data_IF_121183187733
#
_entry.id   IF_121183187733
#
_cell.length_a   1.000
_cell.length_b   1.000
_cell.length_c   1.000
_cell.angle_alpha   90.00
_cell.angle_beta   90.00
_cell.angle_gamma   90.00
#
_symmetry.space_group_name_H-M   'P 1'
#
loop_
_entity.id
_entity.type
_entity.pdbx_description
1 polymer ?
#
# COMPACT_ATOMS: atom_id res chain seq x y z
N UNK A 1 -31.86 11.41 -23.63
CA UNK A 1 -30.90 12.10 -25.20
C UNK A 1 -31.20 10.32 -25.87
N UNK A 2 -32.00 10.77 -27.36
CA UNK A 2 -32.29 9.93 -28.32
C UNK A 2 -30.97 8.88 -28.29
N UNK A 3 -31.19 7.35 -28.37
CA UNK A 3 -30.67 6.15 -28.60
C UNK A 3 -30.27 5.99 -30.15
N UNK A 4 -29.40 6.48 -30.94
CA UNK A 4 -28.92 5.66 -32.03
C UNK A 4 -28.87 4.43 -32.39
N UNK A 5 -29.41 3.52 -33.48
CA UNK A 5 -29.14 2.11 -33.82
C UNK A 5 -27.60 2.61 -33.99
N UNK A 6 -26.97 1.10 -33.68
CA UNK A 6 -25.72 0.99 -33.92
C UNK A 6 -24.85 0.90 -33.50
N UNK A 7 -24.42 1.12 -32.11
CA UNK A 7 -23.00 0.99 -30.74
C UNK A 7 -23.42 0.59 -29.74
N UNK A 8 -23.56 -0.71 -29.75
CA UNK A 8 -23.83 -1.86 -28.92
C UNK A 8 -23.09 -3.28 -29.49
N UNK A 9 -21.62 -2.72 -29.68
CA UNK A 9 -20.68 -3.95 -29.96
C UNK A 9 -20.70 -5.08 -28.20
N UNK A 10 -20.72 -6.07 -28.24
CA UNK A 10 -20.58 -6.80 -27.12
C UNK A 10 -19.04 -6.76 -26.78
N UNK A 11 -19.04 -7.03 -25.72
CA UNK A 11 -17.71 -6.81 -24.60
C UNK A 11 -17.60 -8.63 -25.09
N UNK A 12 -17.52 -8.94 -25.87
CA UNK A 12 -17.29 -10.43 -25.96
C UNK A 12 -16.35 -10.96 -27.62
N UNK A 13 -15.61 -11.55 -27.72
CA UNK A 13 -14.80 -12.34 -28.88
C UNK A 13 -15.74 -12.97 -29.75
N UNK A 14 -15.79 -12.51 -31.24
CA UNK A 14 -16.33 -12.98 -31.90
C UNK A 14 -15.77 -13.45 -33.15
N UNK A 15 -16.25 -14.52 -34.20
CA UNK A 15 -15.34 -15.13 -35.36
C UNK A 15 -16.43 -14.50 -36.51
N UNK A 16 -16.03 -14.68 -37.64
CA UNK A 16 -16.13 -14.56 -38.70
C UNK A 16 -17.91 -15.18 -39.20
N UNK A 17 -17.74 -16.09 -38.53
CA UNK A 17 -18.77 -17.62 -38.87
C UNK A 17 -19.75 -17.59 -37.88
N UNK A 18 -19.84 -17.34 -36.52
CA UNK A 18 -20.63 -16.72 -35.71
C UNK A 18 -20.00 -18.15 -34.48
N UNK A 19 -18.75 -18.67 -34.73
CA UNK A 19 -18.30 -19.81 -34.39
C UNK A 19 -17.98 -19.74 -32.91
N UNK A 20 -17.88 -20.78 -32.00
CA UNK A 20 -17.22 -20.26 -30.88
C UNK A 20 -15.70 -19.93 -30.68
N UNK A 21 -15.22 -18.45 -30.26
CA UNK A 21 -13.83 -17.68 -30.45
C UNK A 21 -13.17 -18.84 -29.56
N UNK A 22 -13.42 -19.28 -28.93
CA UNK A 22 -12.80 -20.27 -27.86
C UNK A 22 -12.09 -21.48 -28.66
N UNK A 23 -12.80 -22.28 -29.76
CA UNK A 23 -12.39 -23.24 -30.06
C UNK A 23 -11.83 -22.99 -31.39
N UNK A 24 -12.09 -21.45 -32.38
CA UNK A 24 -12.06 -21.05 -33.39
C UNK A 24 -11.17 -20.30 -32.77
N UNK A 25 -9.65 -19.93 -32.64
CA UNK A 25 -9.06 -18.88 -32.44
C UNK A 25 -8.82 -17.99 -33.42
N UNK A 26 -8.26 -18.51 -34.56
CA UNK A 26 -7.94 -18.13 -36.09
C UNK A 26 -8.60 -17.71 -36.54
N UNK A 27 -10.20 -17.96 -36.28
CA UNK A 27 -11.30 -17.00 -36.56
C UNK A 27 -11.76 -15.61 -36.22
N UNK A 28 -11.08 -15.57 -35.32
CA UNK A 28 -11.35 -13.84 -34.17
C UNK A 28 -11.28 -12.86 -35.23
N UNK A 29 -12.50 -12.04 -35.18
CA UNK A 29 -12.70 -10.99 -36.52
C UNK A 29 -12.74 -9.87 -35.57
N UNK A 30 -13.14 -9.99 -34.38
CA UNK A 30 -13.63 -9.06 -33.15
C UNK A 30 -12.99 -9.80 -32.14
N UNK A 31 -11.96 -9.15 -30.83
CA UNK A 31 -11.53 -9.35 -29.88
C UNK A 31 -12.43 -8.02 -28.62
N UNK A 32 -12.85 -8.46 -27.73
CA UNK A 32 -13.58 -8.12 -26.91
C UNK A 32 -12.97 -8.79 -25.70
N UNK A 33 -12.42 -7.97 -24.79
CA UNK A 33 -12.04 -8.29 -23.44
C UNK A 33 -11.83 -7.40 -22.58
N UNK A 34 -11.92 -8.05 -21.36
CA UNK A 34 -11.20 -6.51 -19.61
C UNK A 34 -10.60 -7.13 -18.84
N UNK A 35 -9.94 -5.92 -18.40
CA UNK A 35 -8.76 -6.07 -17.35
C UNK A 35 -9.62 -5.57 -15.76
N UNK A 36 -9.53 -6.33 -14.91
CA UNK A 36 -9.68 -6.12 -13.83
C UNK A 36 -8.51 -5.95 -12.81
N UNK A 37 -8.36 -4.81 -11.68
CA UNK A 37 -7.18 -5.36 -11.08
C UNK A 37 -7.74 -4.33 -9.81
N UNK A 38 -7.73 -5.54 -8.86
CA UNK A 38 -8.10 -4.96 -7.63
C UNK A 38 -6.67 -4.46 -6.42
N UNK A 39 -6.27 -3.73 -5.76
CA UNK A 39 -4.81 -3.68 -4.82
C UNK A 39 -5.65 -2.97 -3.70
N UNK A 40 -4.63 -3.02 -2.67
CA UNK A 40 -5.00 -2.35 -1.42
C UNK A 40 -3.18 -1.81 -1.95
N UNK A 41 -3.46 -0.05 -1.05
CA UNK A 41 -1.61 0.41 -1.10
C UNK A 41 -0.77 -0.69 -0.49
N UNK A 42 0.30 -0.81 -1.01
CA UNK A 42 1.41 -1.71 -1.17
C UNK A 42 1.29 -3.11 -1.21
N UNK A 43 -0.41 -3.50 -1.51
CA UNK A 43 -0.41 -5.33 -1.93
C UNK A 43 -1.28 -5.31 -3.30
N UNK A 44 -1.17 -6.14 -4.37
CA UNK A 44 -1.97 -6.53 -5.01
C UNK A 44 -3.07 -7.64 -4.99
N UNK A 45 -4.31 -7.39 -4.73
CA UNK A 45 -5.12 -8.02 -4.57
C UNK A 45 -5.71 -8.94 -5.44
N UNK A 46 -6.27 -8.95 -6.27
CA UNK A 46 -6.48 -9.48 -7.77
C UNK A 46 -6.10 -8.84 -8.70
N UNK A 47 -5.97 -9.62 -9.64
CA UNK A 47 -5.88 -9.00 -11.41
C UNK A 47 -6.82 -10.62 -12.21
N UNK A 48 -7.51 -10.11 -12.71
CA UNK A 48 -8.13 -10.85 -14.19
C UNK A 48 -7.65 -10.24 -15.44
N UNK A 49 -7.93 -11.38 -16.58
CA UNK A 49 -8.50 -10.93 -17.64
C UNK A 49 -9.32 -11.68 -18.04
N UNK A 50 -10.61 -11.47 -18.74
CA UNK A 50 -11.71 -12.02 -19.32
C UNK A 50 -12.62 -11.27 -20.32
N UNK A 51 -12.99 -12.48 -21.06
CA UNK A 51 -13.98 -11.84 -22.37
C UNK A 51 -15.31 -12.36 -22.36
N UNK A 52 -15.16 -12.90 -21.26
CA UNK A 52 -16.52 -13.49 -20.67
C UNK A 52 -17.27 -12.85 -19.30
N UNK A 53 -18.42 -13.25 -19.16
CA UNK A 53 -18.79 -13.16 -17.50
C UNK A 53 -17.93 -13.55 -16.64
N UNK A 54 -17.54 -12.96 -15.79
CA UNK A 54 -17.15 -12.72 -14.50
C UNK A 54 -18.14 -13.03 -13.18
N UNK A 55 -18.17 -13.93 -12.24
CA UNK A 55 -19.34 -13.74 -11.68
C UNK A 55 -18.38 -12.94 -9.90
N UNK A 56 -17.28 -12.91 -9.79
CA UNK A 56 -16.75 -13.03 -8.51
C UNK A 56 -15.31 -11.98 -8.80
N UNK A 57 -15.49 -10.00 -8.75
CA UNK A 57 -14.45 -9.77 -8.80
C UNK A 57 -13.25 -9.61 -7.96
N UNK A 58 -13.76 -10.43 -6.40
CA UNK A 58 -13.16 -9.80 -5.22
C UNK A 58 -12.98 -11.79 -4.60
N UNK A 59 -12.12 -11.96 -3.87
CA UNK A 59 -11.87 -12.74 -2.68
C UNK A 59 -12.90 -12.75 -1.50
N UNK A 60 -13.83 -12.86 -1.48
CA UNK A 60 -14.54 -12.43 -0.02
C UNK A 60 -15.10 -13.44 0.56
N UNK A 61 -13.98 -14.64 0.42
CA UNK A 61 -14.29 -16.23 1.32
C UNK A 61 -12.58 -16.74 1.39
N UNK A 62 -11.53 -16.13 0.84
CA UNK A 62 -10.35 -17.36 1.41
C UNK A 62 -9.72 -16.92 2.54
N UNK A 63 -10.03 -17.88 3.38
CA UNK A 63 -9.60 -18.03 5.11
C UNK A 63 -8.31 -18.66 4.93
N UNK A 64 -7.69 -18.62 3.47
CA UNK A 64 -6.50 -19.27 3.20
C UNK A 64 -5.51 -18.70 2.18
N UNK A 65 -4.10 -19.63 2.23
CA UNK A 65 -2.55 -18.99 1.47
C UNK A 65 -2.88 -19.24 0.27
N UNK A 66 -3.17 -18.48 -1.16
CA UNK A 66 -3.13 -18.89 -2.14
C UNK A 66 -2.27 -17.59 -2.99
N UNK A 67 -1.46 -17.85 -4.01
CA UNK A 67 -0.86 -17.62 -5.07
C UNK A 67 0.28 -15.85 -4.37
N UNK A 68 0.68 -16.38 -3.10
CA UNK A 68 2.17 -15.37 -2.77
C UNK A 68 1.74 -14.44 -2.17
N UNK A 69 0.45 -14.33 -1.33
CA UNK A 69 0.40 -13.84 0.37
C UNK A 69 0.06 -14.78 1.27
N UNK A 70 1.17 -14.87 2.03
CA UNK A 70 0.89 -15.85 3.32
C UNK A 70 0.93 -14.50 4.21
N UNK A 71 0.33 -14.09 5.18
CA UNK A 71 0.21 -13.23 6.04
C UNK A 71 0.65 -11.55 5.23
N UNK A 72 -0.40 -11.17 4.57
CA UNK A 72 -0.22 -9.68 4.23
C UNK A 72 -1.44 -9.23 5.18
N UNK A 73 -2.65 -9.69 5.89
CA UNK A 73 -3.07 -10.11 6.98
C UNK A 73 -3.49 -11.14 7.84
N UNK A 74 -2.93 -11.93 9.13
CA UNK A 74 -3.68 -12.94 9.34
C UNK A 74 -4.76 -13.43 8.99
N UNK A 75 -5.68 -12.46 8.62
CA UNK A 75 -7.10 -12.91 8.52
C UNK A 75 -8.18 -12.07 7.67
N UNK A 76 -7.07 -11.47 6.37
CA UNK A 76 -7.99 -10.71 5.53
C UNK A 76 -8.66 -9.11 5.60
N UNK A 77 -9.08 -8.76 4.41
CA UNK A 77 -9.68 -7.76 4.92
C UNK A 77 -10.00 -6.82 6.79
N UNK A 78 -9.72 -6.04 7.42
CA UNK A 78 -10.31 -5.34 8.21
C UNK A 78 -11.18 -4.05 8.09
N UNK A 79 -12.44 -3.60 8.67
CA UNK A 79 -12.52 -2.31 8.63
C UNK A 79 -11.93 -1.14 8.42
N UNK A 80 -11.41 -0.60 7.60
CA UNK A 80 -11.15 0.85 7.33
C UNK A 80 -9.83 0.30 5.99
N UNK A 81 -9.81 -0.42 5.51
CA UNK A 81 -8.98 -1.02 4.18
C UNK A 81 -9.50 -0.64 3.38
N UNK A 82 -8.34 0.07 2.60
CA UNK A 82 -8.67 0.59 1.76
C UNK A 82 -8.43 -0.02 -0.30
N UNK A 83 -9.46 -0.09 -1.19
CA UNK A 83 -9.15 -0.93 -2.22
C UNK A 83 -9.25 -0.22 -3.32
N UNK A 84 -8.34 0.05 -4.26
CA UNK A 84 -8.11 0.59 -5.88
C UNK A 84 -9.01 -0.68 -6.59
N UNK A 85 -10.00 -0.21 -7.54
CA UNK A 85 -9.98 -1.25 -8.67
C UNK A 85 -10.40 -0.13 -9.74
N UNK A 86 -9.86 -1.04 -10.77
CA UNK A 86 -9.39 -0.39 -11.76
C UNK A 86 -9.82 -1.54 -12.78
N UNK A 87 -10.61 -1.06 -13.97
CA UNK A 87 -11.26 -1.70 -15.07
C UNK A 87 -10.82 -0.95 -16.42
N UNK A 88 -10.41 -2.35 -17.34
CA UNK A 88 -10.18 -1.70 -18.38
C UNK A 88 -10.61 -2.96 -19.60
N UNK A 89 -11.57 -2.43 -20.11
CA UNK A 89 -12.27 -2.73 -21.51
C UNK A 89 -11.39 -2.77 -22.90
N UNK A 90 -10.63 -3.47 -23.26
CA UNK A 90 -10.51 -3.49 -25.11
C UNK A 90 -11.30 -3.91 -25.55
N UNK A 91 -11.57 -3.26 -26.88
CA UNK A 91 -12.41 -3.67 -28.07
C UNK A 91 -11.31 -3.73 -29.29
N UNK A 92 -11.20 -4.18 -30.06
CA UNK A 92 -10.62 -4.26 -31.49
C UNK A 92 -11.25 -4.96 -32.28
N UNK A 93 -11.94 -4.42 -33.48
CA UNK A 93 -12.20 -4.95 -34.77
C UNK A 93 -11.21 -4.98 -35.81
N UNK A 94 -10.74 -6.40 -36.34
CA UNK A 94 -10.18 -6.55 -37.64
C UNK A 94 -10.48 -5.74 -38.90
N UNK A 95 -11.74 -6.16 -38.60
CA UNK A 95 -12.48 -5.87 -39.93
C UNK A 95 -12.20 -4.33 -39.91
N UNK A 96 -12.78 -3.52 -39.57
CA UNK A 96 -12.94 -2.30 -39.40
C UNK A 96 -11.78 -1.37 -39.43
N UNK A 97 -10.79 -2.62 -38.59
CA UNK A 97 -8.94 -1.65 -38.14
C UNK A 97 -9.37 -0.47 -37.33
N UNK A 98 -9.79 -0.97 -36.01
CA UNK A 98 -10.56 -0.31 -35.17
C UNK A 98 -9.68 -0.87 -33.70
N UNK A 99 -9.56 -0.07 -33.05
CA UNK A 99 -9.20 -0.42 -31.24
C UNK A 99 -10.01 0.88 -30.49
N UNK A 100 -10.48 0.24 -29.38
CA UNK A 100 -10.93 1.22 -28.74
C UNK A 100 -10.95 0.86 -27.50
N UNK A 101 -10.62 1.69 -26.05
CA UNK A 101 -10.12 1.58 -24.92
C UNK A 101 -10.78 2.09 -23.92
N UNK A 102 -11.66 1.49 -22.92
CA UNK A 102 -12.25 2.25 -21.77
C UNK A 102 -11.95 1.90 -20.59
N UNK A 103 -11.56 2.71 -19.67
CA UNK A 103 -10.84 3.00 -18.30
C UNK A 103 -11.91 2.73 -17.71
N UNK A 104 -12.08 2.30 -16.22
CA UNK A 104 -13.26 3.07 -14.99
C UNK A 104 -12.09 2.19 -14.13
N UNK A 105 -12.41 3.26 -12.77
CA UNK A 105 -11.44 3.37 -11.37
C UNK A 105 -12.90 3.52 -10.32
N UNK A 106 -12.33 2.79 -9.80
CA UNK A 106 -13.62 3.05 -8.42
C UNK A 106 -12.37 2.57 -6.88
N UNK A 107 -12.53 3.36 -5.90
CA UNK A 107 -12.53 2.78 -4.59
C UNK A 107 -13.56 2.05 -3.79
N UNK A 108 -13.12 1.32 -3.00
CA UNK A 108 -14.01 0.48 -1.99
C UNK A 108 -13.45 0.90 -0.41
N UNK A 109 -14.03 0.75 0.66
CA UNK A 109 -13.57 1.00 1.48
C UNK A 109 -14.07 -0.69 2.53
N UNK A 110 -13.49 -1.38 3.26
CA UNK A 110 -13.80 -2.36 3.86
C UNK A 110 -14.93 -1.60 5.40
N UNK A 111 -15.98 -2.66 5.74
CA UNK A 111 -16.69 -1.44 6.75
C UNK A 111 -16.61 -2.67 7.44
N UNK A 112 -17.11 -2.33 9.19
CA UNK A 112 -17.69 -3.61 10.18
C UNK A 112 -18.90 -4.58 9.38
N UNK A 113 -18.98 -5.88 9.78
CA UNK A 113 -19.95 -6.45 9.11
C UNK A 113 -20.94 -6.64 9.97
N UNK A 114 -22.09 -5.82 9.53
CA UNK A 114 -23.53 -5.86 10.03
C UNK A 114 -24.00 -4.26 9.99
N UNK A 115 -23.31 -3.30 9.50
CA UNK A 115 -23.77 -2.30 8.97
C UNK A 115 -24.69 -2.56 7.64
N UNK A 116 -25.69 -2.57 7.70
CA UNK A 116 -26.55 -3.45 6.59
C UNK A 116 -26.43 -2.81 5.24
N UNK A 117 -25.92 -1.92 4.44
CA UNK A 117 -26.14 -1.41 3.58
C UNK A 117 -24.16 -1.00 2.28
N UNK A 118 -24.17 -1.86 1.56
CA UNK A 118 -23.05 -1.29 0.75
C UNK A 118 -23.50 -0.50 0.42
N UNK A 119 -23.03 1.02 0.96
CA UNK A 119 -23.11 2.47 0.86
C UNK A 119 -22.44 2.68 -1.08
N UNK A 120 -23.58 3.37 -1.98
CA UNK A 120 -22.62 4.08 -3.17
C UNK A 120 -22.32 5.24 -3.14
N UNK A 121 -21.38 5.79 -2.51
CA UNK A 121 -21.00 7.29 -2.62
C UNK A 121 -20.23 7.99 -3.83
N UNK A 122 -20.94 8.94 -4.24
CA UNK A 122 -20.50 9.95 -5.35
C UNK A 122 -19.25 10.14 -4.82
N UNK A 123 -18.00 10.14 -5.36
CA UNK A 123 -16.67 11.04 -5.38
C UNK A 123 -17.10 12.36 -4.29
N UNK A 124 -16.46 12.29 -3.95
CA UNK A 124 -16.06 13.44 -2.68
C UNK A 124 -16.79 14.13 -1.71
N UNK A 125 -18.31 13.34 -1.51
CA UNK A 125 -19.66 13.47 -0.88
C UNK A 125 -19.27 13.34 0.52
N UNK A 126 -18.51 12.88 0.77
CA UNK A 126 -18.34 12.19 2.02
C UNK A 126 -16.61 12.07 2.08
N UNK A 127 -15.87 11.60 3.80
CA UNK A 127 -14.86 11.34 4.22
C UNK A 127 -14.70 9.73 3.55
N UNK A 128 -13.82 9.30 3.28
CA UNK A 128 -13.47 7.93 2.53
C UNK A 128 -12.51 7.25 3.71
N UNK A 129 -12.04 8.00 4.45
CA UNK A 129 -11.42 7.43 5.92
C UNK A 129 -11.28 8.72 6.93
N UNK A 130 -11.69 8.25 8.23
CA UNK A 130 -11.23 9.35 9.14
C UNK A 130 -9.40 8.37 9.81
N UNK A 131 -8.56 8.32 9.90
CA UNK A 131 -7.13 8.16 9.90
C UNK A 131 -6.93 9.67 11.38
N UNK A 132 -6.25 9.03 12.78
CA UNK A 132 -5.66 9.78 13.73
C UNK A 132 -7.01 11.19 13.87
N UNK A 133 -8.10 11.09 13.80
CA UNK A 133 -8.97 11.96 13.75
C UNK A 133 -9.12 12.87 12.82
N UNK A 134 -8.61 12.67 11.42
CA UNK A 134 -9.05 13.54 10.48
C UNK A 134 -9.46 12.75 9.23
N UNK A 135 -10.86 13.57 8.76
CA UNK A 135 -11.13 13.09 7.69
C UNK A 135 -10.77 13.53 6.33
N UNK A 136 -10.32 12.06 6.07
CA UNK A 136 -9.83 12.03 4.32
C UNK A 136 -10.97 12.14 3.19
N UNK A 137 -11.09 12.81 2.54
CA UNK A 137 -11.87 13.12 1.49
C UNK A 137 -11.07 12.64 0.25
N UNK A 138 -9.89 12.33 0.15
CA UNK A 138 -9.09 11.86 -0.84
C UNK A 138 -7.80 11.05 0.01
N UNK A 139 -8.00 10.01 -0.37
CA UNK A 139 -7.06 9.08 0.55
C UNK A 139 -5.72 8.80 -0.63
N UNK A 140 -4.69 9.01 -0.37
CA UNK A 140 -3.58 9.01 -1.69
C UNK A 140 -2.35 7.97 -1.46
N UNK A 141 -2.00 6.93 -2.25
CA UNK A 141 -1.47 6.31 -2.31
C UNK A 141 -0.11 7.04 -3.26
N UNK A 142 1.28 7.18 -2.59
CA UNK A 142 1.99 8.29 -3.13
C UNK A 142 3.45 7.47 -3.20
N UNK A 143 3.67 7.98 -4.34
CA UNK A 143 5.35 7.40 -4.89
C UNK A 143 6.11 8.51 -4.93
N UNK A 144 6.87 8.71 -4.11
CA UNK A 144 7.56 7.29 -3.64
C UNK A 144 6.70 7.06 -2.38
N UNK A 145 6.96 6.17 -1.54
CA UNK A 145 6.09 5.86 -0.70
C UNK A 145 6.79 6.42 1.02
N UNK A 146 5.94 6.69 2.17
CA UNK A 146 6.64 6.78 3.28
C UNK A 146 7.47 5.98 3.62
N UNK A 147 8.47 5.94 4.72
CA UNK A 147 9.57 5.61 4.89
C UNK A 147 10.63 4.47 3.79
N UNK A 148 10.42 5.11 2.48
CA UNK A 148 11.41 4.46 1.09
C UNK A 148 12.69 4.45 1.49
N UNK A 149 13.73 3.63 1.47
CA UNK A 149 14.66 3.86 1.00
C UNK A 149 15.04 3.62 -0.28
N UNK A 150 16.13 4.53 -0.66
CA UNK A 150 16.97 4.45 -1.92
C UNK A 150 18.28 4.48 -1.87
N UNK A 151 19.14 4.22 -2.83
CA UNK A 151 20.82 4.48 -2.92
C UNK A 151 20.77 5.70 -3.29
N UNK A 152 21.70 6.52 -3.51
CA UNK A 152 22.02 7.56 -4.11
C UNK A 152 22.23 7.22 -5.75
N UNK A 153 21.76 8.47 -6.85
CA UNK A 153 21.47 8.43 -8.24
C UNK A 153 20.28 7.30 -8.52
N UNK A 154 19.77 6.81 -7.52
CA UNK A 154 18.21 6.11 -8.08
C UNK A 154 17.44 7.56 -8.73
N UNK A 155 16.67 7.24 -10.02
CA UNK A 155 16.09 7.76 -10.76
C UNK A 155 14.77 7.28 -10.45
N UNK A 156 13.65 8.17 -10.22
CA UNK A 156 12.13 7.63 -9.69
C UNK A 156 10.79 8.88 -10.42
N UNK A 157 9.74 8.15 -10.83
CA UNK A 157 8.69 8.80 -11.08
C UNK A 157 7.98 9.28 -9.72
N UNK A 158 7.68 10.40 -10.21
CA UNK A 158 6.62 10.76 -8.57
C UNK A 158 5.52 10.92 -9.26
N UNK A 159 4.27 10.36 -8.40
CA UNK A 159 3.04 10.14 -8.21
C UNK A 159 2.01 9.86 -7.69
N UNK A 160 1.05 9.87 -7.91
CA UNK A 160 -0.43 9.36 -6.75
C UNK A 160 -1.38 8.63 -7.36
N UNK A 161 -1.61 7.19 -7.15
CA UNK A 161 -3.34 6.85 -6.84
C UNK A 161 -3.87 7.01 -5.49
N UNK A 162 -5.53 7.75 -6.03
CA UNK A 162 -6.29 7.96 -4.96
C UNK A 162 -7.39 7.63 -4.96
N UNK A 163 -8.19 7.32 -3.78
CA UNK A 163 -9.26 6.87 -3.43
C UNK A 163 -10.30 8.28 -2.74
N UNK A 164 -11.26 8.50 -3.41
CA UNK A 164 -11.71 8.05 -4.52
C UNK A 164 -11.32 8.34 -5.73
N UNK A 165 -11.61 7.30 -7.17
CA UNK A 165 -10.85 7.39 -7.91
C UNK A 165 -11.35 8.25 -9.02
N UNK A 166 -11.17 9.27 -9.20
CA UNK A 166 -11.97 10.46 -9.58
C UNK A 166 -11.09 11.92 -10.15
N UNK A 167 -10.97 12.42 -11.07
CA UNK A 167 -10.46 13.65 -11.41
C UNK A 167 -10.48 14.54 -10.38
N UNK A 168 -9.03 15.11 -9.66
CA UNK A 168 -8.80 16.25 -8.66
C UNK A 168 -7.58 16.99 -8.66
N UNK A 169 -7.56 17.86 -7.72
CA UNK A 169 -6.34 18.44 -8.22
C UNK A 169 -4.97 17.85 -7.03
N UNK A 170 -3.59 18.13 -7.40
CA UNK A 170 -2.91 17.30 -6.77
C UNK A 170 -1.60 18.15 -6.52
N UNK A 171 -1.22 18.26 -5.28
CA UNK A 171 0.53 18.70 -5.29
C UNK A 171 1.06 17.65 -4.81
N UNK A 172 2.32 17.56 -4.95
CA UNK A 172 3.41 16.62 -4.44
C UNK A 172 4.92 17.50 -4.45
N UNK A 173 5.67 18.15 -3.37
CA UNK A 173 6.82 18.41 -3.64
C UNK A 173 7.93 17.77 -2.84
N UNK A 174 8.70 17.29 -3.55
CA UNK A 174 9.89 16.96 -2.46
C UNK A 174 10.94 17.71 -2.16
N UNK A 175 11.29 17.61 -1.15
CA UNK A 175 12.51 18.29 -0.51
C UNK A 175 13.67 17.75 -0.02
N UNK A 176 14.46 18.08 -0.83
CA UNK A 176 15.70 17.61 -0.93
C UNK A 176 16.71 18.04 0.49
N UNK A 177 17.81 16.90 0.79
CA UNK A 177 18.54 17.29 1.80
C UNK A 177 19.22 18.59 1.50
N UNK A 178 19.99 19.19 0.56
CA UNK A 178 20.42 20.70 -0.25
C UNK A 178 19.45 22.22 -0.14
N UNK A 179 18.07 21.42 0.19
CA UNK A 179 17.36 22.54 0.09
C UNK A 179 16.77 22.68 -1.40
N UNK A 180 17.29 22.55 -2.26
CA UNK A 180 16.19 22.50 -3.51
C UNK A 180 14.82 21.65 -3.57
N UNK A 181 13.61 22.12 -4.07
CA UNK A 181 12.52 21.56 -4.21
C UNK A 181 12.12 21.46 -5.45
N UNK A 182 12.02 19.97 -5.52
CA UNK A 182 10.96 19.37 -6.84
C UNK A 182 9.73 19.44 -6.60
N UNK A 183 9.23 20.39 -7.12
CA UNK A 183 7.70 20.75 -7.43
C UNK A 183 6.74 19.73 -8.09
N UNK A 184 5.79 19.27 -8.20
CA UNK A 184 4.57 18.87 -8.76
C UNK A 184 3.39 18.87 -8.78
N UNK A 185 2.60 19.93 -10.16
CA UNK A 185 1.54 20.36 -9.24
C UNK A 185 0.70 19.62 -10.85
N UNK A 186 -0.85 19.27 -10.68
CA UNK A 186 -1.45 19.01 -11.95
C UNK A 186 -2.93 18.36 -11.55
N UNK A 187 -3.64 17.60 -12.35
CA UNK A 187 -5.01 17.23 -12.13
C UNK A 187 -4.22 15.86 -12.33
N UNK A 188 -5.28 14.81 -11.26
CA UNK A 188 -5.01 13.50 -11.56
C UNK A 188 -6.18 12.82 -12.57
N UNK A 189 -6.35 12.16 -13.46
CA UNK A 189 -6.97 11.89 -14.70
C UNK A 189 -8.62 10.99 -13.82
N UNK A 190 -9.27 10.84 -14.88
CA UNK A 190 -10.63 9.77 -14.51
C UNK A 190 -10.57 8.73 -13.75
N UNK A 191 -9.15 8.35 -13.57
CA UNK A 191 -9.11 7.10 -12.46
C UNK A 191 -8.38 7.05 -11.36
N UNK A 192 -8.15 8.80 -10.90
CA UNK A 192 -7.76 9.13 -9.73
C UNK A 192 -5.72 9.03 -9.91
N UNK A 193 -5.61 8.57 -10.81
CA UNK A 193 -4.24 8.38 -11.12
C UNK A 193 -3.64 9.72 -11.74
N UNK A 194 -2.22 9.94 -11.32
CA UNK A 194 -1.11 11.25 -11.44
C UNK A 194 -0.07 10.81 -11.33
N UNK A 195 0.83 11.53 -12.29
CA UNK A 195 2.62 11.23 -12.96
C UNK A 195 2.89 12.42 -12.61
N UNK A 196 3.66 12.94 -12.07
CA UNK A 196 4.65 14.32 -12.07
C UNK A 196 5.15 14.62 -13.69
N UNK A 197 4.66 15.50 -13.95
CA UNK A 197 5.11 15.70 -15.77
C UNK A 197 6.61 16.19 -15.41
N UNK A 198 7.40 15.49 -16.14
CA UNK A 198 8.90 15.69 -16.55
C UNK A 198 9.72 14.62 -16.43
N UNK A 199 10.88 15.22 -16.13
CA UNK A 199 12.42 14.03 -15.92
C UNK A 199 12.01 13.50 -14.45
N UNK A 200 12.18 11.95 -14.37
CA UNK A 200 11.98 11.41 -13.20
C UNK A 200 13.02 12.37 -11.60
N UNK A 201 12.35 12.52 -10.42
CA UNK A 201 13.30 12.71 -9.44
C UNK A 201 14.47 11.83 -9.17
N UNK A 202 15.76 12.45 -9.47
CA UNK A 202 16.66 11.76 -8.94
C UNK A 202 17.30 12.04 -7.69
N UNK A 203 17.56 10.90 -6.79
CA UNK A 203 17.92 11.10 -5.10
C UNK A 203 19.51 11.50 -5.14
N UNK A 204 20.14 12.32 -5.67
CA UNK A 204 21.26 12.67 -6.14
C UNK A 204 22.40 12.82 -4.58
N UNK A 205 22.03 13.25 -3.28
CA UNK A 205 21.80 13.15 -2.22
C UNK A 205 21.76 12.54 -0.94
N UNK A 206 22.89 11.79 0.17
CA UNK A 206 22.49 11.29 0.79
C UNK A 206 21.71 11.82 1.79
N UNK A 207 20.77 11.60 2.09
CA UNK A 207 19.95 12.15 3.51
C UNK A 207 18.52 11.95 3.13
N UNK A 208 17.64 12.90 4.42
CA UNK A 208 16.01 12.81 4.33
C UNK A 208 15.56 13.84 3.78
N UNK A 209 14.62 13.34 2.50
CA UNK A 209 14.18 13.51 1.31
C UNK A 209 12.47 14.16 2.61
N UNK A 210 12.35 15.00 1.78
CA UNK A 210 11.09 15.32 3.37
C UNK A 210 9.63 15.78 2.10
N UNK A 211 8.46 14.88 1.61
CA UNK A 211 7.49 15.12 0.97
C UNK A 211 6.55 15.31 1.49
N UNK A 212 6.06 16.57 0.86
CA UNK A 212 4.61 17.13 0.79
C UNK A 212 3.84 16.75 -0.08
N UNK A 213 2.28 16.32 0.46
CA UNK A 213 1.28 16.30 -0.49
C UNK A 213 0.14 16.43 -0.33
N UNK A 214 -1.06 17.02 -1.08
CA UNK A 214 -1.73 17.75 -1.07
C UNK A 214 -2.95 17.11 -2.22
N UNK A 215 -4.34 16.83 -1.85
CA UNK A 215 -5.01 16.68 -2.55
C UNK A 215 -6.51 17.51 -2.10
N UNK A 216 -7.49 17.73 -3.73
CA UNK A 216 -8.23 18.71 -3.44
C UNK A 216 -9.04 18.92 -4.58
N UNK A 217 -10.44 18.95 -4.17
CA UNK A 217 -11.48 19.11 -5.30
C UNK A 217 -12.69 19.65 -4.63
N UNK A 218 -13.11 21.41 -5.41
CA UNK A 218 -13.60 21.85 -4.07
C UNK A 218 -13.64 22.18 -2.50
N UNK A 219 -14.57 21.81 -1.81
CA UNK A 219 -13.70 21.29 -0.30
C UNK A 219 -13.24 20.13 0.36
N UNK A 220 -13.50 19.50 -0.91
CA UNK A 220 -12.79 18.07 -0.38
C UNK A 220 -11.17 18.06 0.14
N UNK A 221 -10.99 17.54 1.00
CA UNK A 221 -8.91 17.60 1.07
C UNK A 221 -8.80 16.40 1.65
N UNK A 222 -7.17 16.11 0.96
CA UNK A 222 -7.06 14.82 1.42
C UNK A 222 -4.91 15.00 1.09
N UNK A 223 -4.48 14.05 1.31
CA UNK A 223 -2.96 13.77 1.56
C UNK A 223 -2.47 12.22 1.47
N UNK A 224 -1.45 12.55 1.91
CA UNK A 224 -0.72 10.89 2.40
C UNK A 224 -1.48 10.97 4.03
N UNK A 225 -1.96 9.31 3.57
CA UNK A 225 -3.21 8.82 5.13
C UNK A 225 -2.03 8.91 5.99
N UNK A 226 -2.26 9.18 7.01
CA UNK A 226 -1.47 9.42 8.53
C UNK A 226 -0.59 9.88 8.52
N UNK A 227 -0.25 10.97 8.07
CA UNK A 227 0.46 12.11 7.54
C UNK A 227 -0.02 13.29 8.82
N UNK A 228 1.14 13.82 9.13
CA UNK A 228 1.09 15.36 10.14
C UNK A 228 1.07 16.77 8.78
N UNK A 229 0.28 16.97 8.72
CA UNK A 229 -0.22 18.14 7.85
C UNK A 229 0.02 17.71 6.56
N UNK A 230 0.27 16.61 5.58
CA UNK A 230 0.95 16.29 4.32
C UNK A 230 2.07 15.77 4.27
N UNK A 231 2.81 15.64 5.17
CA UNK A 231 4.23 15.92 5.13
C UNK A 231 4.75 14.30 5.90
N UNK A 232 5.64 13.55 5.24
CA UNK A 232 6.11 12.60 5.44
C UNK A 232 7.64 12.51 4.55
N UNK A 233 8.32 11.64 5.49
CA UNK A 233 10.15 11.58 4.83
C UNK A 233 10.54 10.20 3.95
N UNK A 234 10.94 10.32 3.34
CA UNK A 234 11.56 9.20 2.53
C UNK A 234 12.85 9.51 2.58
N UNK A 235 14.12 8.20 2.37
CA UNK A 235 15.36 8.71 2.38
C UNK A 235 16.05 8.09 1.44
N UNK A 236 17.61 8.57 1.32
CA UNK A 236 18.82 8.02 0.42
C UNK A 236 20.05 7.81 1.03
N UNK A 237 20.38 6.59 0.92
CA UNK A 237 21.19 6.34 1.72
C UNK A 237 22.54 6.36 0.41
N UNK A 238 23.71 7.06 0.59
CA UNK A 238 25.01 6.83 -0.73
C UNK A 238 25.29 5.72 -0.44
N UNK A 239 24.91 5.42 -1.93
CA UNK A 239 25.18 3.50 -2.60
C UNK A 239 26.53 3.27 -2.45
N UNK A 240 27.59 4.39 -2.11
CA UNK A 240 28.99 3.50 -1.77
C UNK A 240 29.21 3.53 -0.20
N UNK A 241 28.06 4.00 0.58
CA UNK A 241 28.39 3.32 2.04
C UNK A 241 29.12 2.60 2.47
N UNK A 242 30.06 2.34 3.50
CA UNK A 242 30.62 0.82 4.00
C UNK A 242 29.78 0.75 5.46
N UNK A 243 28.51 1.63 5.86
CA UNK A 243 28.20 1.76 6.97
C UNK A 243 26.55 0.96 6.79
N UNK A 244 26.33 -0.50 7.41
CA UNK A 244 25.43 -1.07 7.54
C UNK A 244 24.66 -0.82 8.96
N UNK A 245 23.22 -0.13 9.05
CA UNK A 245 22.35 -0.71 9.70
C UNK A 245 22.25 -2.57 10.26
N UNK A 246 22.24 -2.59 11.72
CA UNK A 246 22.23 -4.03 12.43
C UNK A 246 21.61 -4.22 13.29
N UNK A 247 20.24 -4.60 13.32
CA UNK A 247 19.33 -4.94 13.87
C UNK A 247 19.54 -5.62 15.25
N UNK A 248 19.36 -5.86 16.65
CA UNK A 248 19.51 -6.46 17.39
C UNK A 248 19.01 -7.96 17.30
N UNK A 249 19.10 -9.14 17.35
CA UNK A 249 18.91 -10.42 17.07
C UNK A 249 17.92 -10.68 18.59
N UNK A 250 18.23 -10.22 19.36
CA UNK A 250 17.57 -10.27 20.79
C UNK A 250 16.05 -10.12 20.52
N UNK A 251 16.01 -8.94 19.77
CA UNK A 251 14.17 -8.28 19.36
C UNK A 251 13.20 -9.84 19.99
N UNK A 252 12.10 -9.60 20.41
CA UNK A 252 11.26 -10.36 20.71
C UNK A 252 10.99 -10.92 18.77
N UNK A 253 10.90 -12.16 18.59
CA UNK A 253 10.39 -13.07 17.92
C UNK A 253 8.59 -12.85 17.20
N UNK A 254 7.61 -12.59 18.27
CA UNK A 254 6.62 -11.93 18.54
C UNK A 254 6.24 -10.64 19.34
N UNK A 255 5.05 -9.96 18.90
CA UNK A 255 5.15 -8.24 19.87
C UNK A 255 4.11 -8.83 20.25
N UNK A 256 4.17 -8.29 21.93
CA UNK A 256 2.67 -8.43 22.28
C UNK A 256 2.33 -7.02 22.60
N UNK A 257 1.17 -6.68 21.86
CA UNK A 257 0.53 -5.30 21.28
C UNK A 257 0.06 -4.30 22.64
N UNK A 258 -0.08 -5.07 23.74
CA UNK A 258 -0.36 -4.37 25.26
C UNK A 258 0.65 -4.02 25.26
N UNK A 259 2.04 -4.36 25.32
CA UNK A 259 3.53 -4.55 25.85
C UNK A 259 4.29 -3.37 25.11
N UNK A 260 4.94 -2.24 25.65
CA UNK A 260 6.19 -1.68 24.45
C UNK A 260 7.14 -3.01 24.95
N UNK A 261 7.70 -2.64 23.49
CA UNK A 261 9.49 -3.07 23.22
C UNK A 261 9.98 -2.16 22.41
N UNK A 262 11.05 -2.00 22.10
CA UNK A 262 11.82 -0.87 21.58
C UNK A 262 12.80 -2.25 19.78
N UNK A 263 12.17 -1.10 18.87
CA UNK A 263 13.30 -1.51 17.66
C UNK A 263 14.45 -1.10 18.02
N UNK A 264 15.20 -1.91 18.29
CA UNK A 264 16.94 -1.77 18.89
C UNK A 264 18.02 -2.25 17.62
N UNK A 265 18.81 -1.18 17.52
CA UNK A 265 20.19 -0.98 15.95
C UNK A 265 21.60 -0.53 16.46
N UNK A 266 22.47 -1.25 15.61
CA UNK A 266 23.33 -0.32 15.62
C UNK A 266 24.18 -0.30 14.13
N UNK A 267 25.06 1.07 13.76
CA UNK A 267 25.83 1.01 12.81
C UNK A 267 27.12 0.04 13.17
N UNK A 268 27.49 -0.44 11.84
CA UNK A 268 28.52 -0.95 11.57
C UNK A 268 29.17 -0.32 10.20
N UNK A 269 30.76 0.21 10.31
CA UNK A 269 31.38 0.44 11.54
C UNK A 269 30.46 1.68 12.58
N UNK A 270 30.65 1.97 13.86
CA UNK A 270 30.35 3.07 14.71
C UNK A 270 30.68 4.09 14.27
N UNK A 271 29.47 4.78 14.32
CA UNK A 271 29.55 6.32 13.97
C UNK A 271 29.79 7.20 15.55
N UNK A 272 30.85 8.07 14.74
CA UNK A 272 31.57 9.05 16.53
C UNK A 272 29.98 10.09 16.57
N UNK A 273 29.27 10.74 15.66
CA UNK A 273 28.14 11.14 15.98
C UNK A 273 26.94 11.10 14.92
N UNK A 274 25.83 11.11 15.48
CA UNK A 274 24.87 10.92 14.31
C UNK A 274 23.03 10.48 15.10
N UNK A 275 22.15 10.68 14.14
CA UNK A 275 20.76 10.73 14.59
C UNK A 275 19.83 9.18 13.53
N UNK A 276 18.89 8.52 14.22
CA UNK A 276 18.63 7.62 13.61
C UNK A 276 16.93 8.04 13.20
N UNK A 277 16.27 8.45 11.86
CA UNK A 277 15.17 8.61 11.63
C UNK A 277 14.70 7.95 10.93
N UNK A 278 13.63 7.94 11.96
CA UNK A 278 12.41 6.42 11.52
C UNK A 278 11.03 6.61 11.03
N UNK A 279 10.54 5.69 10.12
CA UNK A 279 9.18 5.79 9.75
C UNK A 279 8.32 4.27 10.27
N UNK A 280 7.29 4.45 10.52
CA UNK A 280 6.73 3.21 10.65
C UNK A 280 5.36 2.98 9.72
N UNK A 281 5.47 2.21 9.17
CA UNK A 281 4.16 2.44 8.03
C UNK A 281 4.08 1.00 7.87
N UNK A 282 2.49 1.13 7.72
CA UNK A 282 1.83 -0.22 7.28
C UNK A 282 1.42 0.17 5.90
N UNK A 283 1.11 -0.85 4.76
CA UNK A 283 1.03 -0.64 3.63
C UNK A 283 -0.26 0.31 3.50
N UNK A 284 0.62 1.86 2.93
CA UNK A 284 -0.58 2.91 2.43
C UNK A 284 -1.09 4.14 3.44
N UNK A 285 -0.16 3.69 4.44
CA UNK A 285 -0.85 4.40 5.97
C UNK A 285 0.46 4.41 6.90
N UNK A 286 1.12 6.15 6.88
CA UNK A 286 2.57 6.70 7.85
C UNK A 286 1.30 6.59 9.12
N UNK A 287 2.09 5.63 9.84
CA UNK A 287 1.85 5.37 11.65
C UNK A 287 2.56 6.44 12.60
N UNK A 288 3.67 6.47 12.49
CA UNK A 288 4.40 7.31 13.13
C UNK A 288 5.83 7.54 12.25
N UNK A 289 6.16 8.87 12.61
CA UNK A 289 7.73 9.24 12.12
C UNK A 289 8.55 10.08 13.15
N UNK A 290 9.81 9.73 13.32
CA UNK A 290 10.72 11.03 14.01
C UNK A 290 12.49 10.79 14.08
N UNK A 291 12.86 11.24 15.17
CA UNK A 291 14.15 10.76 15.16
C UNK A 291 14.54 10.59 16.42
N UNK A 292 15.51 9.70 16.72
CA UNK A 292 15.95 9.29 17.95
C UNK A 292 17.32 9.41 17.84
N UNK A 293 18.01 9.83 18.92
CA UNK A 293 19.54 9.64 19.38
C UNK A 293 20.26 8.83 19.19
N UNK A 294 21.22 8.83 18.33
CA UNK A 294 22.27 7.65 18.53
C UNK A 294 23.47 7.72 19.95
N UNK A 295 23.58 6.75 20.49
CA UNK A 295 24.43 6.61 21.53
C UNK A 295 24.97 5.54 21.60
N UNK A 296 26.91 5.36 20.76
CA UNK A 296 27.94 4.34 20.68
C UNK A 296 27.21 4.04 19.14
N UNK A 297 26.96 4.81 18.74
CA UNK A 297 26.43 3.76 17.19
C UNK A 297 24.92 3.25 17.60
N UNK A 298 24.46 2.77 18.60
CA UNK A 298 23.18 2.40 18.44
C UNK A 298 21.93 3.13 18.76
N UNK A 299 20.97 2.63 18.58
CA UNK A 299 19.45 3.80 18.40
C UNK A 299 18.50 2.55 19.01
N UNK A 300 17.62 3.36 19.25
CA UNK A 300 16.57 2.36 20.49
C UNK A 300 15.17 2.91 19.65
N UNK A 301 14.28 2.92 18.68
CA UNK A 301 12.76 3.36 18.44
C UNK A 301 11.47 2.85 19.59
N UNK A 302 11.31 3.50 20.47
CA UNK A 302 10.28 2.76 21.04
C UNK A 302 8.84 2.58 19.88
N UNK A 303 8.52 1.34 20.60
CA UNK A 303 7.11 1.02 19.70
C UNK A 303 6.23 0.11 20.41
N UNK A 304 5.05 0.26 20.46
CA UNK A 304 3.40 0.30 21.44
C UNK A 304 2.78 -0.08 20.23
N UNK A 305 2.76 -1.38 20.27
CA UNK A 305 1.54 -1.78 18.78
C UNK A 305 0.11 -0.90 19.40
N UNK A 306 -0.46 -1.04 20.47
CA UNK A 306 -1.79 -1.06 21.24
C UNK A 306 -1.95 0.40 20.80
N UNK A 307 -0.72 1.76 20.65
CA UNK A 307 -1.45 2.71 20.63
C UNK A 307 -1.60 3.28 19.06
N UNK A 308 -1.16 2.39 18.05
CA UNK A 308 -1.62 2.38 16.65
C UNK A 308 -3.06 1.50 16.53
N UNK A 309 -3.17 0.59 17.23
CA UNK A 309 -4.12 -0.43 17.30
C UNK A 309 -6.00 0.65 17.68
N UNK A 310 -5.21 1.54 18.68
CA UNK A 310 -6.19 2.99 18.77
C UNK A 310 -6.69 4.19 17.80
N UNK A 311 -5.44 4.12 16.87
CA UNK A 311 -5.26 4.86 16.22
C UNK A 311 -5.80 4.55 14.81
N UNK A 312 -5.58 3.27 13.80
CA UNK A 312 -5.74 3.20 12.93
C UNK A 312 -6.37 1.30 12.92
N UNK A 313 -8.06 2.34 12.40
CA UNK A 313 -8.90 1.01 13.19
C UNK A 313 -8.56 -0.41 12.17
N UNK A 314 -7.70 -0.27 11.20
CA UNK A 314 -7.59 -1.26 9.93
C UNK A 314 -6.26 -2.56 10.73
N UNK A 315 -5.19 -1.84 11.77
CA UNK A 315 -4.66 -3.00 12.14
C UNK A 315 -5.64 -3.93 13.14
N UNK A 316 -6.70 -3.73 13.34
CA UNK A 316 -7.36 -4.31 14.62
C UNK A 316 -7.81 -5.77 14.34
N UNK A 317 -7.35 -6.75 14.80
CA UNK A 317 -7.97 -7.86 14.52
C UNK A 317 -9.00 -8.21 16.21
N UNK A 318 -10.62 -8.17 15.69
CA UNK A 318 -11.34 -8.59 16.84
C UNK A 318 -11.06 -10.12 17.00
N UNK A 319 -11.82 -10.42 17.99
CA UNK A 319 -11.56 -11.25 18.49
C UNK A 319 -13.11 -11.66 18.26
N UNK A 320 -13.78 -12.68 17.20
CA UNK A 320 -15.05 -12.74 16.73
C UNK A 320 -15.94 -12.18 17.49
N UNK A 321 -16.48 -11.23 17.32
CA UNK A 321 -18.13 -10.45 17.85
C UNK A 321 -18.72 -11.58 18.31
N UNK A 322 -19.31 -11.90 19.35
CA UNK A 322 -20.21 -12.87 20.17
C UNK A 322 -21.37 -13.34 18.30
N UNK A 323 -21.53 -14.15 17.67
CA UNK A 323 -22.21 -14.61 16.66
C UNK A 323 -23.28 -14.01 17.04
N UNK A 324 -24.01 -13.35 15.86
CA UNK A 324 -25.05 -12.49 16.51
C UNK A 324 -26.02 -14.17 16.80
N UNK A 325 -27.28 -13.89 17.67
CA UNK A 325 -28.38 -14.73 18.41
C UNK A 325 -28.66 -15.30 17.79
N UNK A 326 -28.75 -14.56 16.26
CA UNK A 326 -29.69 -15.51 15.21
C UNK A 326 -29.11 -16.89 14.57
N UNK A 327 -27.65 -17.01 14.51
CA UNK A 327 -26.94 -17.93 14.07
C UNK A 327 -26.18 -18.62 15.00
N UNK A 328 -26.74 -18.44 16.14
CA UNK A 328 -27.43 -19.82 17.36
C UNK A 328 -27.72 -20.92 17.15
N UNK A 329 -28.38 -21.78 15.96
CA UNK A 329 -29.28 -22.52 15.63
C UNK A 329 -28.42 -24.10 15.34
N UNK A 330 -28.59 -24.80 16.05
CA UNK A 330 -28.32 -26.15 16.27
C UNK A 330 -27.03 -26.70 15.94
N UNK A 331 -26.48 -27.53 17.24
CA UNK A 331 -26.15 -28.45 18.03
C UNK A 331 -25.07 -28.95 16.72
N UNK A 332 -23.83 -28.48 17.10
CA UNK A 332 -22.86 -28.60 16.85
C UNK A 332 -21.73 -28.57 18.06
N UNK A 333 -21.65 -29.13 19.37
CA UNK A 333 -21.00 -28.27 20.51
C UNK A 333 -19.58 -28.47 21.11
N UNK A 334 -18.64 -28.98 19.98
CA UNK A 334 -17.44 -29.67 20.28
C UNK A 334 -16.27 -29.03 19.72
N UNK A 335 -16.45 -29.12 18.06
CA UNK A 335 -15.40 -28.70 17.40
C UNK A 335 -15.07 -27.06 17.09
N UNK A 336 -15.88 -26.25 17.14
CA UNK A 336 -15.70 -25.14 16.87
C UNK A 336 -14.93 -24.09 18.08
N UNK A 337 -15.52 -24.76 19.48
CA UNK A 337 -15.42 -23.93 20.29
C UNK A 337 -13.90 -24.09 21.14
N UNK A 338 -13.22 -24.97 20.35
CA UNK A 338 -11.87 -25.25 21.13
C UNK A 338 -11.07 -24.95 19.91
N UNK A 339 -11.65 -24.65 18.72
CA UNK A 339 -10.50 -24.08 17.87
C UNK A 339 -10.20 -22.10 17.93
N UNK A 340 -11.56 -21.66 18.68
CA UNK A 340 -11.70 -20.56 18.92
C UNK A 340 -11.15 -19.84 20.53
N UNK A 341 -10.81 -21.07 21.40
CA UNK A 341 -10.13 -20.53 22.66
C UNK A 341 -9.22 -19.81 22.78
N UNK A 342 -8.77 -19.62 22.10
CA UNK A 342 -7.02 -19.07 22.05
C UNK A 342 -6.80 -17.13 21.19
N UNK A 343 -8.45 -16.96 21.31
CA UNK A 343 -8.89 -15.85 20.55
C UNK A 343 -8.85 -14.13 21.60
N UNK A 344 -8.78 -14.80 23.06
CA UNK A 344 -9.12 -13.58 23.25
C UNK A 344 -7.96 -12.46 23.30
N UNK A 345 -6.99 -12.27 22.97
CA UNK A 345 -5.93 -10.63 23.07
C UNK A 345 -5.85 -10.17 21.55
N UNK A 346 -5.59 -9.19 21.80
CA UNK A 346 -5.60 -8.23 20.59
C UNK A 346 -4.38 -8.49 19.75
N UNK A 347 -4.43 -8.50 18.51
CA UNK A 347 -3.08 -8.46 17.59
C UNK A 347 -3.08 -7.56 16.97
N UNK A 348 -1.35 -7.88 16.14
CA UNK A 348 -1.69 -6.74 14.74
C UNK A 348 -1.85 -7.68 13.86
N UNK A 349 -2.87 -7.17 12.82
CA UNK A 349 -3.13 -8.05 11.76
C UNK A 349 -2.37 -7.56 10.91
N UNK A 350 -1.96 -6.45 10.07
CA UNK A 350 -1.37 -6.15 8.87
C UNK A 350 0.30 -6.22 9.16
N UNK A 351 1.04 -5.79 7.85
CA UNK A 351 2.66 -6.12 8.22
C UNK A 351 2.92 -4.60 8.10
N UNK A 352 3.97 -4.40 9.64
CA UNK A 352 4.17 -3.18 9.52
C UNK A 352 5.81 -2.91 9.15
N UNK A 353 5.99 -2.18 8.57
CA UNK A 353 7.51 -1.53 7.76
C UNK A 353 7.48 -0.73 9.11
N UNK A 354 9.06 -0.70 9.55
CA UNK A 354 9.83 -0.06 10.02
C UNK A 354 11.20 0.61 9.69
N UNK A 355 10.92 1.34 8.38
CA UNK A 355 12.57 1.69 8.84
C UNK A 355 13.24 2.75 9.21
N UNK A 356 14.73 2.43 8.84
CA UNK A 356 15.82 2.81 9.89
C UNK A 356 16.66 3.46 8.56
N UNK A 357 16.86 5.39 8.88
CA UNK A 357 18.04 6.01 8.05
C UNK A 357 18.69 6.39 9.37
N UNK A 358 19.94 6.28 9.43
CA UNK A 358 21.14 6.73 10.26
C UNK A 358 21.91 7.89 9.32
N UNK A 359 22.04 8.85 10.09
CA UNK A 359 23.07 9.73 9.32
C UNK A 359 24.02 10.37 10.29
N UNK A 360 25.10 10.94 9.97
CA UNK A 360 25.99 11.62 11.02
C UNK A 360 27.67 11.19 10.28
N UNK A 361 28.57 11.69 11.30
CA UNK A 361 29.81 11.45 10.94
C UNK A 361 30.69 10.52 11.85
N UNK A 362 31.94 9.81 10.94
CA UNK A 362 32.96 8.67 11.64
C UNK A 362 34.07 9.59 12.80
N UNK A 363 35.02 8.24 12.88
CA UNK A 363 35.94 9.11 13.25
C UNK A 363 36.85 10.12 12.94
N UNK A 364 37.06 10.03 11.67
CA UNK A 364 37.65 10.91 10.89
C UNK A 364 36.75 12.57 10.27
N UNK A 365 35.40 12.78 10.85
CA UNK A 365 34.47 13.69 10.79
C UNK A 365 33.81 13.06 9.46
N UNK A 366 33.94 12.31 8.67
CA UNK A 366 33.84 12.30 7.05
C UNK A 366 31.94 12.15 7.21
N UNK A 367 30.82 12.50 6.76
CA UNK A 367 29.86 12.17 6.40
C UNK A 367 29.55 10.66 6.39
N UNK A 368 28.94 10.01 7.05
CA UNK A 368 28.43 8.77 6.66
C UNK A 368 26.89 8.00 7.15
N UNK A 369 26.09 7.70 6.12
CA UNK A 369 24.63 7.05 6.27
C UNK A 369 24.39 5.69 6.24
N UNK A 370 23.57 4.99 6.47
CA UNK A 370 22.99 3.70 6.56
C UNK A 370 21.63 3.63 6.74
N UNK A 371 20.84 2.45 6.22
CA UNK A 371 19.94 2.06 5.89
C UNK A 371 19.56 0.56 6.15
N UNK A 372 18.35 0.56 6.77
CA UNK A 372 17.92 -0.69 7.47
C UNK A 372 16.22 -0.79 7.63
N UNK A 373 15.86 -1.88 7.41
CA UNK A 373 14.04 -1.98 7.55
C UNK A 373 14.57 -3.05 8.98
N UNK A 374 13.14 -2.67 9.42
CA UNK A 374 12.72 -4.20 10.16
C UNK A 374 10.92 -4.62 10.07
N UNK A 375 10.76 -5.89 9.65
CA UNK A 375 8.78 -5.77 9.13
C UNK A 375 8.61 -6.78 10.12
N UNK A 376 7.42 -6.35 10.83
CA UNK A 376 6.24 -7.03 11.40
C UNK A 376 5.54 -7.30 10.30
N UNK A 377 5.39 -9.17 10.24
CA UNK A 377 4.04 -9.46 9.65
C UNK A 377 2.72 -10.08 10.82
N UNK A 378 1.82 -9.19 11.09
CA UNK A 378 0.62 -9.19 12.29
C UNK A 378 1.86 -9.19 13.31
N UNK A 379 1.79 -10.08 14.38
CA UNK A 379 2.27 -10.13 15.75
C UNK A 379 4.00 -10.60 15.41
N UNK A 380 4.29 -11.00 13.92
CA UNK A 380 5.74 -11.37 14.16
C UNK A 380 6.46 -10.76 13.98
N UNK A 381 7.97 -10.39 14.46
CA UNK A 381 8.90 -10.22 14.13
C UNK A 381 10.12 -10.62 12.63
N UNK A 382 9.84 -9.98 11.38
CA UNK A 382 10.90 -10.52 10.42
C UNK A 382 12.00 -9.82 10.45
N UNK A 383 12.86 -10.23 10.99
CA UNK A 383 14.43 -9.67 10.57
C UNK A 383 14.77 -9.69 9.53
N UNK A 384 15.11 -8.67 8.50
CA UNK A 384 15.89 -9.36 7.06
C UNK A 384 17.07 -9.97 7.42
N UNK A 385 16.57 -11.05 6.78
CA UNK A 385 17.81 -11.94 6.35
C UNK A 385 18.80 -11.32 5.62
N UNK A 386 19.48 -11.61 6.24
CA UNK A 386 21.53 -10.96 5.48
C UNK A 386 21.13 -10.89 4.18
N UNK A 387 21.08 -10.20 3.24
CA UNK A 387 21.26 -10.17 1.82
C UNK A 387 22.25 -11.34 1.31
N UNK A 388 21.79 -12.70 1.19
CA UNK A 388 22.62 -13.39 0.30
C UNK A 388 22.84 -13.26 -0.90
N UNK A 389 23.36 -12.51 -1.72
CA UNK A 389 23.42 -12.20 -3.13
C UNK A 389 22.97 -13.46 -4.22
N UNK A 390 22.25 -14.27 -4.09
CA UNK A 390 21.68 -14.97 -4.85
C UNK A 390 21.24 -14.13 -6.47
N UNK A 391 21.89 -13.88 -7.03
CA UNK A 391 21.36 -13.47 -8.22
C UNK A 391 19.56 -14.34 -8.75
N UNK A 392 18.71 -13.84 -8.50
CA UNK A 392 17.63 -14.40 -9.19
C UNK A 392 17.67 -14.59 -10.97
N UNK A 393 18.22 -15.52 -11.68
CA UNK A 393 18.50 -15.76 -12.66
C UNK A 393 17.04 -15.03 -13.48
N UNK A 394 17.56 -13.98 -13.98
CA UNK A 394 15.99 -13.67 -15.01
C UNK A 394 15.77 -14.95 -15.80
N UNK A 395 14.78 -15.70 -16.08
CA UNK A 395 14.04 -16.60 -17.18
C UNK A 395 13.33 -15.16 -18.20
N UNK A 396 14.22 -15.49 -19.16
CA UNK A 396 13.81 -14.93 -20.84
C UNK A 396 12.91 -15.36 -21.03
#
# INVERSE_FOLDING_TARGET
VGLAEGTHLPLLSTTDAGYSPYEYPERVDRRGYFYIATSRPGFPVYYVVADSTLYDSYWFNATGDYFGTVGAAERGDQPGDVHWTVVAALFADAVERRSMTGVYGSGAVAELRGDAEAFRAKPFTRPVATINGVDLFIYGGVGPAPGTMFETGAAKGIGSITVPMAPHEVQIDVHKPGGEVHRCRGRADSIGNFTCPGAPLVFDEPGVYRVFTRFWEGDARGDCAGSRDGWYDVYAVDKDSPYRVRFDESMPRTVDVDAPFAVRGRVDPPLARGRAHYSIVTPGILMDEGEVPLANGAFAIPFLAGQFLAEFHNLHGHPFGKLPAHMAWRKAPFVINALFRGYTKTWLTDTVEIAVFVEGEDAAGAPATAGGKVILRGSRVVLPQPFTGRRVATHE
#
